data_IF_238541168361
#
_entry.id   IF_238541168361
#
_cell.length_a   1.000
_cell.length_b   1.000
_cell.length_c   1.000
_cell.angle_alpha   90.00
_cell.angle_beta   90.00
_cell.angle_gamma   90.00
#
_symmetry.space_group_name_H-M   'P 1'
#
loop_
_entity.id
_entity.type
_entity.pdbx_description
1 polymer ?
#
# COMPACT_ATOMS: atom_id res chain seq x y z
N UNK A 1 -5.27 -11.15 0.70
CA UNK A 1 -4.30 -10.96 1.62
C UNK A 1 -4.38 -11.50 2.85
N UNK A 2 -5.54 -11.18 3.33
CA UNK A 2 -5.19 -11.19 4.86
C UNK A 2 -5.07 -12.77 4.77
N UNK A 3 -5.93 -13.63 4.44
CA UNK A 3 -5.65 -15.13 4.05
C UNK A 3 -4.15 -15.14 3.80
N UNK A 4 -3.27 -15.12 2.72
CA UNK A 4 -2.46 -15.55 2.47
C UNK A 4 -1.48 -15.52 3.75
N UNK A 5 -1.20 -13.98 3.78
CA UNK A 5 -0.46 -13.50 5.38
C UNK A 5 -1.28 -15.04 6.40
N UNK A 6 -2.05 -15.11 6.71
CA UNK A 6 -2.94 -16.11 7.58
C UNK A 6 -2.33 -17.67 7.57
N UNK A 7 -1.75 -18.10 5.99
CA UNK A 7 -1.91 -19.19 5.47
C UNK A 7 -0.54 -19.54 5.55
N UNK A 8 0.17 -18.20 5.88
CA UNK A 8 1.74 -18.29 6.13
C UNK A 8 2.48 -18.17 7.34
N UNK A 9 1.21 -18.57 8.71
CA UNK A 9 1.80 -17.84 10.10
C UNK A 9 2.48 -16.73 9.84
N UNK A 10 2.16 -15.44 9.56
CA UNK A 10 2.71 -14.23 9.09
C UNK A 10 1.70 -13.13 10.22
N UNK A 11 2.31 -12.43 11.24
CA UNK A 11 1.48 -11.43 12.04
C UNK A 11 1.79 -10.48 11.38
N UNK A 12 0.60 -9.92 11.63
CA UNK A 12 0.54 -8.39 11.13
C UNK A 12 -0.92 -7.09 11.42
N UNK A 13 -0.40 -6.19 11.47
CA UNK A 13 -1.37 -5.44 11.49
C UNK A 13 -1.99 -5.11 10.62
N UNK A 14 -3.26 -4.12 10.82
CA UNK A 14 -4.14 -3.50 9.23
C UNK A 14 -3.98 -1.96 9.63
N UNK A 15 -4.06 -1.19 8.49
CA UNK A 15 -4.36 -0.06 8.76
C UNK A 15 -3.45 1.09 9.80
N UNK A 16 -2.19 0.44 9.58
CA UNK A 16 -0.27 1.26 10.69
C UNK A 16 -0.39 2.44 10.04
N UNK A 17 -0.58 3.54 11.16
CA UNK A 17 -0.21 4.84 10.93
C UNK A 17 1.26 5.12 11.50
N UNK A 18 2.02 5.78 11.26
CA UNK A 18 3.08 7.13 11.81
C UNK A 18 2.85 8.30 12.06
N UNK A 19 2.97 8.51 13.28
CA UNK A 19 2.68 9.79 13.24
C UNK A 19 3.50 11.24 12.55
N UNK A 20 4.46 10.84 11.92
CA UNK A 20 5.22 11.47 11.29
C UNK A 20 5.28 11.39 9.73
N UNK A 21 4.70 10.16 9.71
CA UNK A 21 4.29 10.06 7.85
C UNK A 21 2.91 10.58 7.82
N UNK A 22 2.65 11.60 7.33
CA UNK A 22 1.44 12.49 7.34
C UNK A 22 1.81 13.68 6.24
N UNK A 23 0.60 13.71 5.28
CA UNK A 23 0.18 15.02 4.51
C UNK A 23 -0.25 15.91 5.51
N UNK A 24 -1.75 16.01 5.98
CA UNK A 24 -2.40 16.67 6.67
C UNK A 24 -2.58 15.95 7.81
N UNK A 25 -2.88 14.73 7.90
CA UNK A 25 -3.07 13.28 9.15
C UNK A 25 -2.56 12.52 8.81
N UNK A 26 -1.55 11.54 9.55
CA UNK A 26 -1.04 10.23 9.80
C UNK A 26 -2.00 9.59 8.54
N UNK A 27 -0.77 8.93 7.69
CA UNK A 27 -1.24 8.21 6.51
C UNK A 27 -1.25 6.75 6.74
N UNK A 28 -2.39 5.73 6.49
CA UNK A 28 -2.49 4.39 6.63
C UNK A 28 -1.65 3.44 5.51
N UNK A 29 -1.02 3.10 6.63
CA UNK A 29 -0.32 1.76 5.45
C UNK A 29 -1.48 0.35 5.75
N UNK A 30 -1.32 -0.53 4.34
CA UNK A 30 -2.54 -1.42 4.58
C UNK A 30 -1.73 -2.61 5.42
N UNK A 31 -1.11 -3.17 5.48
CA UNK A 31 -0.15 -4.11 6.09
C UNK A 31 0.61 -4.13 7.26
N UNK A 32 1.17 -4.08 8.20
CA UNK A 32 2.74 -3.93 8.60
C UNK A 32 2.81 -5.79 9.41
N UNK A 33 3.88 -5.67 9.02
CA UNK A 33 4.96 -6.65 9.51
C UNK A 33 6.09 -6.39 10.24
N UNK A 34 5.38 -5.96 11.75
CA UNK A 34 6.57 -5.39 12.80
C UNK A 34 7.76 -6.72 12.48
N UNK A 35 8.02 -7.64 13.19
CA UNK A 35 8.18 -8.41 13.52
C UNK A 35 10.25 -8.45 12.17
N UNK A 36 9.52 -8.27 10.92
CA UNK A 36 10.29 -7.80 9.90
C UNK A 36 10.64 -6.19 9.26
N UNK A 37 9.97 -5.35 10.11
CA UNK A 37 10.09 -4.40 9.22
C UNK A 37 9.34 -3.50 8.06
N UNK A 38 8.27 -4.95 7.51
CA UNK A 38 7.97 -4.22 6.34
C UNK A 38 6.16 -3.88 6.24
N UNK A 39 5.94 -2.76 5.25
CA UNK A 39 5.28 -2.37 5.14
C UNK A 39 4.34 -2.64 4.02
N UNK A 40 3.48 -3.60 4.13
CA UNK A 40 2.50 -3.54 2.40
C UNK A 40 1.36 -2.57 2.10
N UNK A 41 1.52 -2.01 1.18
CA UNK A 41 0.32 -1.50 0.43
C UNK A 41 -0.18 -2.50 -0.81
N UNK A 42 -1.90 -2.13 -1.02
CA UNK A 42 -2.42 -2.53 -2.02
C UNK A 42 -2.99 -1.55 -2.69
N UNK A 43 -2.25 -1.55 -3.99
CA UNK A 43 -2.61 -0.16 -4.91
C UNK A 43 -3.88 -0.52 -6.39
N UNK A 44 -5.01 0.05 -5.55
CA UNK A 44 -6.11 -0.24 -6.84
C UNK A 44 -6.13 0.84 -7.50
N UNK A 45 -6.91 0.74 -8.82
CA UNK A 45 -6.85 1.57 -10.01
C UNK A 45 -6.64 3.29 -10.08
N UNK A 46 -7.10 3.46 -8.76
CA UNK A 46 -6.62 4.97 -8.42
C UNK A 46 -5.09 5.41 -8.25
N UNK A 47 -4.41 4.82 -8.10
CA UNK A 47 -2.79 4.85 -7.80
C UNK A 47 -2.45 4.88 -9.35
N UNK A 48 -3.26 4.57 -10.34
CA UNK A 48 -2.55 4.52 -11.36
C UNK A 48 -3.09 5.08 -12.77
N UNK A 49 -4.15 5.37 -12.67
CA UNK A 49 -5.10 5.97 -13.41
C UNK A 49 -5.93 7.11 -12.62
N UNK A 50 -6.40 8.05 -13.60
CA UNK A 50 -7.66 8.56 -13.31
C UNK A 50 -9.14 8.17 -12.97
N UNK A 51 -10.04 7.81 -11.97
CA UNK A 51 -11.04 7.46 -11.62
C UNK A 51 -11.81 8.29 -11.35
N UNK A 52 -13.23 8.06 -12.36
CA UNK A 52 -14.28 8.76 -12.23
C UNK A 52 -15.44 7.82 -11.01
N UNK A 53 -15.55 7.76 -10.10
CA UNK A 53 -15.90 7.57 -8.76
C UNK A 53 -17.28 8.10 -8.65
N UNK A 54 -18.41 7.72 -8.66
CA UNK A 54 -19.76 8.52 -8.08
C UNK A 54 -20.24 9.63 -9.03
N UNK A 55 -19.88 9.38 -10.29
CA UNK A 55 -20.05 10.99 -10.99
C UNK A 55 -20.15 12.03 -10.38
N UNK A 56 -18.79 12.16 -10.08
CA UNK A 56 -17.64 13.14 -9.68
C UNK A 56 -17.46 13.69 -10.81
N UNK A 57 -16.81 15.24 -11.04
CA UNK A 57 -16.39 16.28 -11.94
C UNK A 57 -15.46 15.07 -12.49
N UNK A 58 -14.65 15.76 -13.59
CA UNK A 58 -13.44 15.03 -13.96
C UNK A 58 -12.34 15.88 -13.63
N UNK A 59 -12.57 17.22 -13.20
CA UNK A 59 -11.64 18.26 -12.14
C UNK A 59 -11.54 17.59 -10.93
N UNK A 60 -12.32 17.04 -10.43
CA UNK A 60 -12.57 16.50 -8.98
C UNK A 60 -11.61 15.01 -8.81
N UNK A 61 -12.02 14.40 -9.85
CA UNK A 61 -11.23 13.02 -10.19
C UNK A 61 -9.59 13.18 -10.24
N UNK A 62 -9.66 14.32 -11.11
CA UNK A 62 -7.76 14.75 -11.30
C UNK A 62 -6.94 15.04 -10.00
N UNK A 63 -8.08 15.86 -9.35
CA UNK A 63 -7.53 15.93 -8.02
C UNK A 63 -7.30 14.85 -6.71
N UNK A 64 -8.29 13.86 -7.09
CA UNK A 64 -8.35 13.05 -6.66
C UNK A 64 -7.01 12.47 -6.87
N UNK A 65 -6.62 11.88 -8.12
CA UNK A 65 -5.64 11.11 -8.70
C UNK A 65 -4.23 11.89 -8.20
N UNK A 66 -4.70 13.34 -8.77
CA UNK A 66 -2.97 13.77 -7.82
C UNK A 66 -2.68 13.83 -6.25
N UNK A 67 -3.73 13.77 -5.72
CA UNK A 67 -3.83 13.42 -4.24
C UNK A 67 -3.05 12.33 -3.77
N UNK A 68 -3.42 10.77 -4.44
CA UNK A 68 -2.95 9.91 -3.95
C UNK A 68 -1.94 9.73 -4.71
N UNK A 69 -1.00 10.02 -5.48
CA UNK A 69 0.08 10.62 -5.93
C UNK A 69 1.07 10.75 -4.95
N UNK A 70 0.47 11.89 -5.01
CA UNK A 70 1.04 12.84 -3.38
C UNK A 70 1.58 12.36 -2.02
N UNK A 71 0.47 11.33 -1.89
CA UNK A 71 0.68 10.92 -0.95
C UNK A 71 1.16 9.32 -0.90
N UNK A 72 1.57 8.55 -2.11
CA UNK A 72 1.88 7.68 -2.55
C UNK A 72 3.79 8.00 -2.52
N UNK A 73 3.90 9.29 -2.70
CA UNK A 73 5.60 9.96 -2.77
C UNK A 73 5.75 9.82 -1.13
N UNK A 74 4.99 10.48 -0.45
CA UNK A 74 4.98 10.60 0.97
C UNK A 74 5.31 9.44 1.56
N UNK A 75 4.68 8.28 1.19
CA UNK A 75 4.79 7.29 1.98
C UNK A 75 6.23 6.52 1.53
N UNK A 76 5.94 7.09 0.51
CA UNK A 76 7.55 5.99 -0.15
C UNK A 76 8.80 6.54 0.20
N UNK A 77 9.18 8.01 0.47
CA UNK A 77 10.13 8.76 0.93
C UNK A 77 10.14 8.42 2.44
N UNK A 78 8.94 8.89 3.44
CA UNK A 78 8.82 8.03 4.61
C UNK A 78 9.77 6.39 4.98
N UNK A 79 9.31 5.52 3.97
CA UNK A 79 10.00 4.12 4.26
C UNK A 79 11.52 4.08 3.99
N UNK A 80 11.88 4.78 2.82
CA UNK A 80 12.73 4.94 2.16
C UNK A 80 13.75 5.73 3.81
N UNK A 81 13.52 6.58 4.12
CA UNK A 81 14.13 7.90 5.07
C UNK A 81 14.50 6.50 6.79
N UNK A 82 13.80 6.33 7.01
CA UNK A 82 13.62 5.04 8.45
C UNK A 82 13.53 3.66 8.06
N UNK A 83 14.71 3.00 6.70
CA UNK A 83 14.88 1.85 6.31
C UNK A 83 13.61 1.02 6.52
N UNK A 84 12.66 1.29 6.37
CA UNK A 84 11.47 0.62 6.00
C UNK A 84 11.40 -0.58 4.44
N UNK A 85 10.79 -1.63 4.46
CA UNK A 85 10.94 -2.23 3.25
C UNK A 85 9.60 -2.23 3.14
N UNK A 86 9.31 -1.52 2.02
CA UNK A 86 7.50 -0.90 0.91
C UNK A 86 7.77 -1.83 0.19
N UNK A 87 6.49 -2.75 -0.09
CA UNK A 87 6.12 -3.81 -0.94
C UNK A 87 4.86 -3.09 -1.34
N UNK A 88 5.27 -2.90 -2.61
CA UNK A 88 3.48 -2.33 -3.49
C UNK A 88 3.32 -3.24 -4.35
N UNK A 89 1.86 -3.82 -4.10
CA UNK A 89 1.25 -5.00 -5.08
C UNK A 89 -0.05 -4.15 -5.73
N UNK A 90 0.23 -4.44 -7.24
CA UNK A 90 -1.14 -3.63 -7.85
C UNK A 90 -1.81 -4.38 -7.93
N UNK A 91 -2.93 -3.51 -8.00
CA UNK A 91 -4.57 -4.47 -8.41
C UNK A 91 -4.51 -5.48 -9.59
N UNK A 92 -3.65 -5.01 -10.31
CA UNK A 92 -3.56 -6.53 -11.53
C UNK A 92 -2.65 -7.58 -11.35
N UNK A 93 -2.08 -7.57 -9.98
CA UNK A 93 -1.63 -8.46 -9.25
C UNK A 93 -2.68 -9.53 -8.61
N UNK A 94 -3.91 -8.71 -7.81
CA UNK A 94 -4.53 -9.96 -7.49
C UNK A 94 -5.47 -10.11 -8.23
N UNK A 95 -5.57 -9.89 -9.83
CA UNK A 95 -6.30 -10.81 -10.35
C UNK A 95 -5.74 -12.01 -11.00
N UNK A 96 -5.00 -11.95 -11.01
CA UNK A 96 -4.01 -12.86 -12.06
C UNK A 96 -3.12 -14.09 -10.41
N UNK A 97 -3.22 -13.90 -9.14
CA UNK A 97 -3.29 -14.14 -7.68
C UNK A 97 -1.80 -14.28 -7.80
N UNK A 98 -1.01 -13.29 -8.40
CA UNK A 98 0.54 -13.50 -8.30
C UNK A 98 1.30 -12.74 -7.17
N UNK A 99 0.22 -11.90 -6.45
CA UNK A 99 0.74 -11.50 -5.03
C UNK A 99 0.59 -12.58 -4.11
N UNK A 100 0.30 -13.93 -4.28
CA UNK A 100 1.01 -14.89 -3.06
C UNK A 100 2.20 -15.49 -3.41
N UNK A 101 3.11 -14.90 -4.66
CA UNK A 101 4.26 -15.12 -4.79
C UNK A 101 5.41 -13.68 -4.56
N UNK A 102 4.29 -12.93 -4.72
CA UNK A 102 5.28 -11.41 -3.70
C UNK A 102 5.42 -11.67 -2.86
N UNK A 103 4.42 -12.10 -1.86
CA UNK A 103 4.41 -12.84 -0.72
C UNK A 103 5.64 -13.57 -0.27
N UNK A 104 5.47 -14.89 -1.08
CA UNK A 104 6.38 -15.66 -0.72
C UNK A 104 7.82 -15.57 -0.60
N UNK A 105 8.08 -14.48 -2.42
CA UNK A 105 9.64 -14.50 -2.25
C UNK A 105 10.15 -12.93 -1.31
N UNK A 106 9.52 -12.11 -0.61
CA UNK A 106 9.44 -10.58 -0.05
C UNK A 106 9.71 -11.14 1.58
N UNK A 107 8.70 -11.69 2.09
CA UNK A 107 8.43 -11.99 3.22
C UNK A 107 9.04 -13.24 3.73
N UNK A 108 8.10 -14.24 2.97
CA UNK A 108 8.36 -16.00 3.46
C UNK A 108 9.92 -16.25 3.38
N UNK A 109 10.67 -16.23 2.67
CA UNK A 109 11.46 -16.77 1.67
C UNK A 109 12.94 -15.63 1.85
N UNK A 110 12.68 -14.47 3.34
CA UNK A 110 14.16 -13.67 3.44
C UNK A 110 14.43 -13.97 4.08
#
# INVERSE_FOLDING_TARGET
MINALKENNISFTTQKRFSDCKNILPLPFDFYIESKNILIEVDGEGHYKICNFNNCSKETAEKTFNLTKRNDEIKTNYCNNNNIKLIRIPYWEFENENYKNIILNNIVNV
#
